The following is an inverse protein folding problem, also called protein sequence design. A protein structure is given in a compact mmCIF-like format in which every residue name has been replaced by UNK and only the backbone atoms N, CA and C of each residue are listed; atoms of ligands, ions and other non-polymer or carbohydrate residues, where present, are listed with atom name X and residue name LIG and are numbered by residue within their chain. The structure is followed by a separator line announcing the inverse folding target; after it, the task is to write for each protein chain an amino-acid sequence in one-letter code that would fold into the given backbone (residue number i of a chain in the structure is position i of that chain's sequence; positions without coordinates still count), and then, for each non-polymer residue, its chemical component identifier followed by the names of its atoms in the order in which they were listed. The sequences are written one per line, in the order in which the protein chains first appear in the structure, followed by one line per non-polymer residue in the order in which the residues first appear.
data_IF_560155600803
#
_entry.id   IF_560155600803
#
_cell.length_a   1.000
_cell.length_b   1.000
_cell.length_c   1.000
_cell.angle_alpha   90.00
_cell.angle_beta   90.00
_cell.angle_gamma   90.00
#
_symmetry.space_group_name_H-M   'P 1'
#
loop_
_entity.id
_entity.type
_entity.pdbx_description
1 polymer ?
#
# COMPACT_ATOMS: atom_id res chain seq x y z
N UNK A 1 -13.73 26.47 47.88
CA UNK A 1 -12.81 25.95 47.13
C UNK A 1 -12.27 27.10 46.39
N UNK A 2 -11.34 27.68 45.60
CA UNK A 2 -11.23 29.48 44.84
C UNK A 2 -11.48 29.13 43.64
N UNK A 3 -12.41 30.29 43.41
CA UNK A 3 -13.05 30.01 41.92
C UNK A 3 -12.21 29.82 41.24
N UNK A 4 -10.77 29.85 41.12
CA UNK A 4 -9.61 29.52 40.30
C UNK A 4 -9.55 28.25 39.73
N UNK A 5 -9.73 27.25 41.37
CA UNK A 5 -9.74 25.47 40.88
C UNK A 5 -10.41 24.99 40.32
N UNK A 6 -11.59 25.20 40.30
CA UNK A 6 -12.94 25.10 39.26
C UNK A 6 -12.48 24.89 37.72
N UNK A 7 -12.22 26.04 37.44
CA UNK A 7 -11.96 26.81 36.03
C UNK A 7 -10.01 25.57 36.02
N UNK A 8 -9.27 25.66 36.57
CA UNK A 8 -8.19 25.01 36.36
C UNK A 8 -8.56 23.33 35.82
N UNK A 9 -9.68 22.69 36.94
CA UNK A 9 -10.07 21.15 37.03
C UNK A 9 -10.98 21.02 35.28
N UNK A 10 -11.58 22.17 35.24
CA UNK A 10 -12.32 22.27 33.95
C UNK A 10 -11.53 22.20 32.76
N UNK A 11 -10.49 22.90 32.71
CA UNK A 11 -9.24 23.05 32.02
C UNK A 11 -8.42 21.78 31.40
N UNK A 12 -8.28 21.27 32.34
CA UNK A 12 -7.57 19.53 32.49
C UNK A 12 -8.36 18.86 31.63
N UNK A 13 -9.98 18.61 32.63
CA UNK A 13 -10.91 17.65 31.85
C UNK A 13 -11.04 18.01 30.49
N UNK A 14 -11.06 19.14 29.87
CA UNK A 14 -11.50 19.65 28.69
C UNK A 14 -10.65 19.18 27.43
N UNK A 15 -9.05 19.53 28.02
CA UNK A 15 -7.83 18.36 27.68
C UNK A 15 -7.30 17.12 27.72
N UNK A 16 -8.31 16.76 28.24
CA UNK A 16 -8.27 15.20 28.10
C UNK A 16 -9.09 14.65 27.34
N UNK A 17 -10.16 14.88 27.38
CA UNK A 17 -11.40 14.71 26.19
C UNK A 17 -10.81 15.27 25.09
N UNK A 18 -10.01 16.17 24.61
CA UNK A 18 -9.83 16.29 23.18
C UNK A 18 -8.32 15.69 22.99
N UNK A 19 -7.81 15.43 23.94
CA UNK A 19 -6.47 14.27 23.66
C UNK A 19 -7.32 12.63 23.28
N UNK A 20 -7.98 12.16 24.09
CA UNK A 20 -8.36 10.88 24.17
C UNK A 20 -9.50 10.82 22.23
N UNK A 21 -10.11 12.15 21.95
CA UNK A 21 -10.86 11.99 20.86
C UNK A 21 -9.61 12.26 19.37
N UNK A 22 -8.49 12.96 20.02
CA UNK A 22 -7.53 13.42 18.78
C UNK A 22 -6.68 11.75 18.75
N UNK A 23 -6.17 11.23 19.89
CA UNK A 23 -5.45 9.71 19.64
C UNK A 23 -6.40 8.91 19.11
N UNK A 24 -7.73 8.31 19.40
CA UNK A 24 -8.60 7.56 18.96
C UNK A 24 -8.87 7.97 17.42
N UNK A 25 -8.90 9.29 16.59
CA UNK A 25 -9.07 9.30 15.18
C UNK A 25 -7.24 8.91 14.33
N UNK A 26 -6.63 9.38 15.68
CA UNK A 26 -5.00 8.88 14.71
C UNK A 26 -4.89 7.49 14.74
N UNK A 27 -5.41 6.56 15.76
CA UNK A 27 -5.00 5.44 16.12
C UNK A 27 -6.27 4.29 14.70
N UNK A 28 -7.42 5.16 14.42
CA UNK A 28 -8.08 4.30 14.01
C UNK A 28 -7.66 4.54 12.19
N UNK A 29 -7.32 5.87 11.96
CA UNK A 29 -6.20 5.45 10.74
C UNK A 29 -5.50 4.47 10.03
N UNK A 30 -5.85 3.02 10.11
CA UNK A 30 -4.92 1.80 9.31
C UNK A 30 -4.16 2.63 8.68
N UNK A 31 -3.00 2.46 8.83
CA UNK A 31 -2.21 2.90 7.57
C UNK A 31 -2.11 1.54 6.80
N UNK A 32 -3.10 2.14 5.63
CA UNK A 32 -3.04 1.20 4.87
C UNK A 32 -1.69 0.96 4.22
N UNK A 33 -1.87 -0.29 3.67
CA UNK A 33 -0.99 -1.30 3.36
C UNK A 33 -1.18 -0.17 1.43
N UNK A 34 0.03 0.29 1.43
CA UNK A 34 0.37 0.36 0.29
C UNK A 34 1.54 -0.72 -0.74
N UNK A 35 1.18 -0.44 -2.15
CA UNK A 35 2.01 -1.02 -3.25
C UNK A 35 2.28 -0.49 -3.65
N UNK A 36 4.03 -0.39 -3.93
CA UNK A 36 4.78 0.65 -4.90
C UNK A 36 5.17 -0.09 -6.06
N UNK A 37 5.48 0.51 -6.93
CA UNK A 37 6.50 -0.25 -8.08
C UNK A 37 7.18 0.64 -8.36
N UNK A 38 8.16 0.09 -8.57
CA UNK A 38 9.56 0.60 -8.79
C UNK A 38 10.04 0.21 -10.00
N UNK A 39 10.54 1.20 -11.17
CA UNK A 39 11.24 0.73 -12.36
C UNK A 39 12.67 1.43 -12.07
N UNK A 40 13.72 0.51 -12.52
CA UNK A 40 15.05 1.08 -12.24
C UNK A 40 15.48 2.00 -11.11
N UNK A 41 14.46 1.51 -10.04
CA UNK A 41 14.54 2.22 -8.87
C UNK A 41 13.90 3.67 -8.94
N UNK A 42 13.43 4.03 -9.57
CA UNK A 42 12.24 5.48 -9.31
C UNK A 42 10.63 4.62 -9.35
N UNK A 43 10.13 5.38 -8.47
CA UNK A 43 8.88 5.14 -7.98
C UNK A 43 7.85 5.33 -9.45
N UNK A 44 7.34 4.52 -10.21
CA UNK A 44 6.05 4.74 -11.18
C UNK A 44 4.87 4.56 -10.82
N UNK A 45 4.56 4.09 -9.66
CA UNK A 45 2.81 3.82 -9.38
C UNK A 45 3.03 3.60 -7.84
N UNK A 46 1.91 3.69 -7.19
CA UNK A 46 1.41 3.37 -5.93
C UNK A 46 0.02 3.72 -5.78
N UNK A 47 -0.69 2.28 -5.24
CA UNK A 47 -1.60 2.31 -4.80
C UNK A 47 -2.01 1.50 -3.72
N UNK A 48 -3.15 2.28 -2.84
CA UNK A 48 -3.60 0.98 -1.56
C UNK A 48 -4.11 -0.35 -2.09
N UNK A 49 -3.77 -1.19 -1.02
CA UNK A 49 -4.06 -2.28 -1.27
C UNK A 49 -5.48 -1.92 -0.31
N UNK A 50 -6.16 -2.74 -1.10
CA UNK A 50 -7.79 -2.69 -0.75
C UNK A 50 -8.58 -4.11 0.09
N UNK A 51 -8.76 -4.43 0.86
CA UNK A 51 -9.39 -5.76 1.56
C UNK A 51 -10.87 -5.95 1.20
N UNK A 52 -11.02 -5.50 0.13
CA UNK A 52 -12.29 -5.50 -0.50
C UNK A 52 -12.08 -7.03 -1.73
N UNK A 53 -13.04 -7.75 -1.52
CA UNK A 53 -13.39 -8.75 -2.41
C UNK A 53 -13.05 -8.57 -4.08
N UNK A 54 -13.72 -7.21 -4.09
CA UNK A 54 -13.32 -7.34 -5.73
C UNK A 54 -12.46 -6.68 -6.08
N UNK A 55 -11.68 -7.81 -7.65
CA UNK A 55 -10.32 -7.57 -7.73
C UNK A 55 -9.99 -6.25 -8.82
N UNK A 56 -9.20 -5.97 -8.34
CA UNK A 56 -9.04 -4.38 -9.19
C UNK A 56 -7.61 -4.33 -9.67
N UNK A 57 -7.84 -4.56 -11.15
CA UNK A 57 -6.89 -4.56 -11.78
C UNK A 57 -5.96 -3.89 -11.96
N UNK A 58 -4.94 -3.12 -12.34
CA UNK A 58 -3.62 -2.38 -12.40
C UNK A 58 -3.02 -2.61 -13.60
N UNK A 59 -3.35 -1.92 -14.97
CA UNK A 59 -2.13 -2.51 -16.15
C UNK A 59 -1.37 -0.55 -15.94
N UNK A 60 0.38 -0.92 -15.94
CA UNK A 60 0.64 -0.26 -16.24
C UNK A 60 1.91 -0.42 -17.52
N UNK A 61 2.06 1.15 -18.19
CA UNK A 61 3.00 0.67 -19.41
C UNK A 61 4.76 1.69 -19.00
N UNK A 62 5.80 1.01 -19.25
CA UNK A 62 6.74 1.84 -18.99
C UNK A 62 7.96 1.71 -20.29
N UNK A 63 7.68 0.82 -21.05
CA UNK A 63 8.14 1.18 -22.78
C UNK A 63 6.77 1.37 -23.68
N UNK A 64 7.51 1.70 -25.12
CA UNK A 64 6.66 1.28 -26.36
C UNK A 64 6.00 0.34 -26.35
N UNK A 65 6.28 -1.08 -26.09
CA UNK A 65 5.56 -2.19 -26.41
C UNK A 65 5.86 -2.95 -24.79
N UNK A 66 6.04 -2.47 -24.04
CA UNK A 66 6.22 -2.69 -22.58
C UNK A 66 5.24 -2.72 -21.38
N UNK A 67 4.32 -3.23 -21.34
CA UNK A 67 2.96 -3.47 -20.39
C UNK A 67 3.37 -4.46 -19.33
N UNK A 68 2.56 -4.17 -17.79
CA UNK A 68 2.28 -5.13 -17.20
C UNK A 68 1.16 -5.26 -16.21
N UNK A 69 0.07 -5.89 -15.96
CA UNK A 69 -0.66 -5.94 -15.05
C UNK A 69 -0.45 -6.51 -13.90
N UNK A 70 -0.97 -5.52 -12.80
CA UNK A 70 -1.18 -6.55 -11.23
C UNK A 70 -2.87 -6.56 -11.01
N UNK A 71 -3.21 -7.47 -10.38
CA UNK A 71 -4.33 -7.45 -9.40
C UNK A 71 -4.05 -7.71 -8.29
N UNK A 72 -5.04 -6.93 -7.71
CA UNK A 72 -4.96 -6.34 -5.65
C UNK A 72 -6.37 -7.18 -5.93
N UNK A 73 -6.47 -8.41 -4.94
CA UNK A 73 -7.52 -8.84 -4.17
C UNK A 73 -7.51 -9.04 -2.75
N UNK A 74 -8.58 -9.29 -2.35
CA UNK A 74 -8.79 -9.21 -0.49
C UNK A 74 -7.40 -9.10 0.10
N UNK A 75 -7.42 -8.15 0.16
CA UNK A 75 -5.63 -7.71 0.98
C UNK A 75 -3.97 -8.32 0.12
N UNK A 76 -4.19 -8.65 -1.18
CA UNK A 76 -3.25 -9.50 -1.68
C UNK A 76 -3.20 -9.09 -3.17
N UNK A 77 -1.97 -8.94 -3.10
CA UNK A 77 -1.05 -8.25 -5.17
C UNK A 77 -0.50 -9.04 -5.66
N UNK A 78 -0.82 -9.59 -6.83
CA UNK A 78 0.11 -10.21 -7.61
C UNK A 78 -0.03 -9.70 -8.95
N UNK A 79 1.22 -10.01 -9.77
CA UNK A 79 1.42 -9.83 -10.93
C UNK A 79 0.56 -10.93 -11.66
N UNK A 80 0.12 -10.44 -13.02
CA UNK A 80 -0.83 -11.56 -13.60
C UNK A 80 -0.40 -11.79 -15.14
N UNK A 81 0.22 -10.54 -15.95
CA UNK A 81 0.43 -10.60 -17.24
C UNK A 81 1.39 -9.73 -17.29
N UNK A 82 2.40 -9.76 -18.12
CA UNK A 82 3.73 -8.79 -18.83
C UNK A 82 3.70 -8.54 -20.47
N UNK A 83 4.51 -8.04 -21.07
CA UNK A 83 4.55 -8.00 -22.69
C UNK A 83 5.24 -9.29 -22.78
N UNK A 84 4.61 -10.34 -23.46
CA UNK A 84 5.92 -11.22 -23.68
C UNK A 84 7.16 -11.48 -24.78
N UNK A 85 7.44 -10.08 -25.24
CA UNK A 85 8.55 -9.91 -26.26
C UNK A 85 9.69 -10.00 -25.35
N UNK A 86 9.99 -9.05 -24.28
CA UNK A 86 11.01 -9.26 -24.05
C UNK A 86 11.75 -10.76 -23.31
N UNK A 87 10.20 -11.74 -22.62
CA UNK A 87 10.19 -12.64 -21.18
C UNK A 87 9.54 -13.95 -21.48
N UNK A 88 10.46 -15.33 -22.26
CA UNK A 88 9.49 -15.96 -22.61
C UNK A 88 9.40 -16.43 -21.74
N UNK A 89 9.76 -16.70 -20.17
CA UNK A 89 9.71 -17.18 -19.13
C UNK A 89 8.90 -17.32 -18.35
N UNK A 90 8.47 -15.85 -17.90
CA UNK A 90 7.41 -15.25 -17.53
C UNK A 90 7.88 -15.46 -15.78
N UNK A 91 9.00 -15.35 -15.59
CA UNK A 91 9.50 -16.29 -14.20
C UNK A 91 8.53 -15.43 -12.70
N UNK A 92 8.73 -13.95 -13.23
CA UNK A 92 8.21 -12.76 -11.91
C UNK A 92 6.64 -13.23 -11.83
N UNK A 93 5.66 -12.98 -12.88
CA UNK A 93 4.30 -14.00 -13.17
C UNK A 93 4.11 -15.51 -11.84
N UNK A 94 4.77 -16.01 -12.54
CA UNK A 94 4.68 -17.36 -11.96
C UNK A 94 5.61 -18.34 -11.25
N UNK A 95 6.69 -17.53 -10.13
CA UNK A 95 7.42 -17.96 -9.05
C UNK A 95 6.66 -17.12 -7.86
N UNK A 96 6.24 -15.91 -7.93
CA UNK A 96 6.27 -14.98 -6.87
C UNK A 96 4.58 -14.91 -6.02
N UNK A 97 3.22 -15.79 -7.34
CA UNK A 97 2.01 -15.66 -5.99
C UNK A 97 1.80 -14.09 -6.01
N UNK A 98 0.46 -14.59 -4.95
CA UNK A 98 -0.02 -13.64 -4.51
C UNK A 98 0.91 -13.22 -2.97
N UNK A 99 1.30 -12.11 -2.92
CA UNK A 99 1.78 -11.32 -1.82
C UNK A 99 0.92 -10.32 -0.74
N UNK A 100 1.34 -10.82 0.51
CA UNK A 100 -0.01 -9.98 1.29
C UNK A 100 0.88 -9.10 2.73
N UNK A 101 2.07 -9.26 2.36
CA UNK A 101 2.95 -8.86 3.36
C UNK A 101 4.07 -8.24 3.02
N UNK A 102 4.88 -6.96 3.86
CA UNK A 102 5.93 -6.05 3.51
C UNK A 102 7.16 -7.18 2.90
N UNK A 103 7.48 -8.16 3.94
CA UNK A 103 8.70 -9.05 3.28
C UNK A 103 8.51 -9.60 2.23
N UNK A 104 7.59 -9.96 1.66
CA UNK A 104 7.33 -10.39 0.37
C UNK A 104 7.38 -9.08 -0.72
N UNK A 105 8.02 -9.46 -2.01
CA UNK A 105 8.04 -8.25 -3.07
C UNK A 105 8.45 -9.68 -4.48
N UNK A 106 7.59 -8.60 -4.83
CA UNK A 106 7.83 -9.11 -6.57
C UNK A 106 9.10 -8.27 -7.14
N UNK A 107 10.07 -8.86 -7.59
CA UNK A 107 11.34 -8.45 -8.39
C UNK A 107 11.10 -9.23 -9.87
N UNK A 108 11.29 -8.55 -11.29
CA UNK A 108 11.16 -8.78 -12.41
C UNK A 108 12.36 -7.84 -12.98
N UNK A 109 13.42 -8.94 -12.61
CA UNK A 109 14.66 -8.19 -12.88
C UNK A 109 15.24 -8.14 -14.52
N UNK A 110 14.49 -8.59 -15.52
CA UNK A 110 14.82 -8.21 -16.77
C UNK A 110 14.27 -6.89 -17.44
N UNK A 111 13.42 -6.18 -16.95
CA UNK A 111 12.89 -4.86 -16.86
C UNK A 111 13.04 -4.55 -15.59
N UNK A 112 14.22 -4.49 -14.65
CA UNK A 112 14.03 -4.09 -13.14
C UNK A 112 13.02 -3.35 -12.38
N UNK A 113 12.02 -4.12 -12.51
CA UNK A 113 10.86 -3.71 -12.13
C UNK A 113 10.86 -4.36 -10.55
N UNK A 114 10.03 -3.43 -9.70
CA UNK A 114 10.55 -3.96 -8.25
C UNK A 114 8.90 -3.95 -7.13
N UNK A 115 8.36 -4.64 -6.90
CA UNK A 115 7.04 -4.31 -6.62
C UNK A 115 6.57 -4.88 -4.82
N UNK A 116 6.35 -3.64 -4.02
CA UNK A 116 6.76 -3.58 -2.52
C UNK A 116 5.62 -3.51 -1.90
N UNK A 117 5.37 -3.76 -1.24
CA UNK A 117 4.18 -3.53 0.20
C UNK A 117 4.87 -2.57 1.19
N UNK A 118 4.58 -1.43 1.25
CA UNK A 118 4.79 0.12 2.44
C UNK A 118 3.77 0.32 3.44
#
# INVERSE_FOLDING_TARGET
MKQGDKILVLSIGLFAVAFMIFFGFVMNSEPGEYVVVSIDGEKVLSFAINNDTEALNYHFQFEEDKWATLISKEGKVKMERMSKEDYPQQICCSLTGWISTQSEQIVCLPNKILVNLS
#
